data_IF_124148542529
#
_entry.id   IF_124148542529
#
_cell.length_a   1.000
_cell.length_b   1.000
_cell.length_c   1.000
_cell.angle_alpha   90.00
_cell.angle_beta   90.00
_cell.angle_gamma   90.00
#
_symmetry.space_group_name_H-M   'P 1'
#
loop_
_entity.id
_entity.type
_entity.pdbx_description
1 polymer ?
#
# COMPACT_ATOMS: atom_id res chain seq x y z
N UNK A 1 10.91 -17.12 -26.25
CA UNK A 1 11.31 -17.59 -25.13
C UNK A 1 11.85 -16.48 -24.57
N UNK A 2 10.94 -16.73 -23.53
CA UNK A 2 11.13 -15.01 -22.91
C UNK A 2 11.88 -15.49 -21.74
N UNK A 3 12.93 -14.72 -21.29
CA UNK A 3 13.97 -15.24 -20.26
C UNK A 3 13.52 -13.52 -19.45
N UNK A 4 13.04 -14.15 -18.33
CA UNK A 4 12.09 -13.12 -16.94
C UNK A 4 13.66 -12.66 -16.71
N UNK A 5 13.64 -11.55 -15.97
CA UNK A 5 14.22 -11.02 -15.08
C UNK A 5 14.17 -11.71 -13.50
N UNK A 6 15.15 -11.64 -13.40
CA UNK A 6 14.96 -12.33 -11.42
C UNK A 6 14.62 -11.74 -10.46
N UNK A 7 14.07 -12.22 -9.78
CA UNK A 7 13.33 -11.31 -8.57
C UNK A 7 14.26 -10.72 -7.98
N UNK A 8 14.03 -9.22 -7.38
CA UNK A 8 15.02 -8.59 -6.07
C UNK A 8 15.18 -9.87 -4.78
N UNK A 9 16.03 -9.45 -4.28
CA UNK A 9 16.24 -10.74 -3.02
C UNK A 9 16.51 -9.25 -2.25
N UNK A 10 16.63 -8.22 -2.40
CA UNK A 10 16.98 -6.79 -1.37
C UNK A 10 15.36 -6.24 -0.77
N UNK A 11 15.41 -6.07 0.17
CA UNK A 11 14.00 -6.20 0.65
C UNK A 11 13.64 -4.64 0.48
N UNK A 12 12.58 -4.43 -0.14
CA UNK A 12 12.16 -3.06 -0.53
C UNK A 12 11.68 -2.29 0.75
N UNK A 13 11.92 -1.21 0.32
CA UNK A 13 11.69 -0.04 1.63
C UNK A 13 9.75 0.18 1.38
N UNK A 14 9.67 0.75 2.41
CA UNK A 14 7.81 0.63 2.57
C UNK A 14 7.40 2.09 2.56
N UNK A 15 6.64 2.94 1.50
CA UNK A 15 6.40 4.26 1.38
C UNK A 15 4.99 4.14 2.28
N UNK A 16 4.37 4.97 2.43
CA UNK A 16 2.73 5.34 2.81
C UNK A 16 2.13 5.74 1.33
N UNK A 17 0.98 4.75 1.10
CA UNK A 17 0.57 4.71 0.38
C UNK A 17 -0.39 6.17 -0.65
N UNK A 18 -0.01 7.36 1.00
CA UNK A 18 -1.19 8.59 1.05
C UNK A 18 -0.43 9.50 0.31
N UNK A 19 1.18 9.60 1.17
CA UNK A 19 1.90 11.00 0.92
C UNK A 19 2.90 10.37 0.19
N UNK A 20 3.30 9.46 0.12
CA UNK A 20 4.72 8.70 -0.22
C UNK A 20 5.73 8.79 0.46
N UNK A 21 5.99 9.30 1.93
CA UNK A 21 7.15 9.71 3.09
C UNK A 21 7.65 7.92 3.23
N UNK A 22 8.47 7.95 3.90
CA UNK A 22 8.69 6.20 4.44
C UNK A 22 7.54 5.73 5.63
N UNK A 23 6.69 4.75 5.50
CA UNK A 23 6.02 4.45 6.27
C UNK A 23 6.49 3.02 6.85
N UNK A 24 6.57 3.43 8.39
CA UNK A 24 6.98 2.42 9.72
C UNK A 24 5.62 1.18 9.86
N UNK A 25 4.27 2.08 9.57
CA UNK A 25 3.38 1.53 10.08
C UNK A 25 2.56 0.85 9.18
N UNK A 26 1.34 -0.25 9.52
CA UNK A 26 0.43 -0.44 8.39
C UNK A 26 -1.15 -0.56 9.21
N UNK A 27 -2.09 -0.17 8.72
CA UNK A 27 -3.87 -0.38 8.92
C UNK A 27 -3.95 -2.19 9.21
N UNK A 28 -4.21 -2.44 9.99
CA UNK A 28 -4.70 -3.80 10.01
C UNK A 28 -5.68 -4.26 9.54
N UNK A 29 -7.04 -2.98 9.08
CA UNK A 29 -8.36 -3.23 8.47
C UNK A 29 -8.00 -2.96 6.61
N UNK A 30 -7.30 -2.11 6.83
CA UNK A 30 -7.07 -1.85 5.10
C UNK A 30 -6.25 -2.01 4.60
N UNK A 31 -4.90 -2.60 5.01
CA UNK A 31 -3.33 -2.84 4.54
C UNK A 31 -2.70 -1.69 3.84
N UNK A 32 -3.50 -0.77 4.19
CA UNK A 32 -2.48 1.13 4.02
C UNK A 32 -1.41 0.88 4.61
N UNK A 33 -0.45 1.43 3.85
CA UNK A 33 0.67 2.04 4.61
C UNK A 33 0.99 3.55 5.03
N UNK A 34 0.91 3.55 6.45
CA UNK A 34 0.63 5.13 6.92
C UNK A 34 2.27 5.57 7.60
N UNK A 35 2.13 6.84 7.39
CA UNK A 35 4.16 7.74 7.92
C UNK A 35 3.16 8.02 9.95
N UNK A 36 2.11 8.98 9.88
CA UNK A 36 1.67 9.21 11.23
C UNK A 36 0.36 9.11 11.74
N UNK A 37 0.22 9.79 12.56
CA UNK A 37 -0.81 9.61 13.39
C UNK A 37 -2.00 10.28 12.56
N UNK A 38 -1.54 11.41 12.10
CA UNK A 38 -2.73 12.16 11.11
C UNK A 38 -3.46 11.58 10.01
N UNK A 39 -2.36 10.41 9.31
CA UNK A 39 -2.63 10.35 7.93
C UNK A 39 -3.20 8.70 8.39
N UNK A 40 -3.28 8.20 9.38
CA UNK A 40 -3.90 7.26 9.81
C UNK A 40 -5.44 7.43 10.43
N UNK A 41 -5.70 8.98 10.68
CA UNK A 41 -7.10 9.73 10.78
C UNK A 41 -7.27 9.54 9.78
N UNK A 42 -7.33 10.41 8.76
CA UNK A 42 -7.10 10.66 7.23
C UNK A 42 -7.88 9.05 6.76
N UNK A 43 -6.82 8.31 6.53
CA UNK A 43 -7.17 6.48 6.38
C UNK A 43 -8.89 5.76 6.76
N UNK A 44 -8.98 6.48 7.76
CA UNK A 44 -10.41 6.11 8.67
C UNK A 44 -11.30 6.98 7.99
N UNK A 45 -11.31 7.96 7.84
CA UNK A 45 -12.59 8.60 6.94
C UNK A 45 -12.72 8.19 5.41
N UNK A 46 -11.89 7.53 5.25
CA UNK A 46 -12.16 6.96 3.65
C UNK A 46 -13.60 6.28 3.49
N UNK A 47 -14.37 6.46 2.05
CA UNK A 47 -15.26 6.36 2.09
C UNK A 47 -15.00 4.37 1.59
N UNK A 48 -16.28 3.43 1.27
CA UNK A 48 -15.92 2.10 0.96
C UNK A 48 -15.27 2.64 -0.61
N UNK A 49 -14.37 1.45 -0.90
CA UNK A 49 -13.49 1.38 -1.93
C UNK A 49 -12.22 1.95 -2.56
N UNK A 50 -12.00 2.93 -1.95
CA UNK A 50 -10.84 4.20 -1.68
C UNK A 50 -9.86 3.70 -0.92
N UNK A 51 -9.78 2.34 -0.36
CA UNK A 51 -8.68 2.04 0.10
C UNK A 51 -8.48 1.04 -1.20
N UNK A 52 -8.91 0.16 -2.00
CA UNK A 52 -9.15 -0.41 -3.12
C UNK A 52 -8.19 -0.25 -3.65
N UNK A 53 -8.57 1.18 -4.15
CA UNK A 53 -7.91 2.37 -5.43
C UNK A 53 -6.65 2.33 -4.69
N UNK A 54 -5.77 3.05 -3.45
CA UNK A 54 -4.82 3.27 -3.21
C UNK A 54 -4.03 1.89 -3.27
N UNK A 55 -4.60 0.77 -2.93
CA UNK A 55 -3.96 -0.64 -3.18
C UNK A 55 -3.31 -0.90 -4.30
N UNK A 56 -4.60 -0.36 -5.06
CA UNK A 56 -4.44 -0.68 -7.18
C UNK A 56 -3.11 -0.01 -7.54
N UNK A 57 -2.77 0.97 -7.07
CA UNK A 57 -1.63 1.87 -7.24
C UNK A 57 -0.54 1.40 -7.06
N UNK A 58 -0.30 0.56 -5.68
CA UNK A 58 0.78 -0.06 -5.02
C UNK A 58 1.18 -1.52 -5.91
N UNK A 59 -0.50 -2.04 -6.28
CA UNK A 59 -0.53 -3.56 -6.95
C UNK A 59 -0.62 -4.58 -6.08
N UNK A 60 -1.11 -4.43 -4.90
CA UNK A 60 -1.42 -5.04 -3.93
C UNK A 60 -3.19 -5.51 -3.72
N UNK A 61 -3.83 -4.80 -4.59
CA UNK A 61 -5.36 -4.97 -4.36
C UNK A 61 -5.79 -6.23 -5.02
N UNK A 62 -7.06 -6.74 -4.26
CA UNK A 62 -6.86 -7.98 -4.61
C UNK A 62 -8.27 -8.15 -5.44
N UNK A 63 -8.41 -8.61 -6.44
CA UNK A 63 -9.46 -9.22 -7.43
C UNK A 63 -9.80 -10.26 -7.31
N UNK A 64 -11.28 -10.26 -6.22
CA UNK A 64 -11.99 -11.66 -6.74
C UNK A 64 -12.36 -11.67 -7.67
N UNK A 65 -12.64 -13.03 -8.46
CA UNK A 65 -12.98 -13.30 -9.63
C UNK A 65 -14.04 -14.31 -9.52
#
# INVERSE_FOLDING_TARGET
>A
MTIEAPPSVIPPKKYCDVTGLEAPYVDPKSRLRYHNVEVYELIKTFGPGVDQIYLSLRGAHTTLK
#
